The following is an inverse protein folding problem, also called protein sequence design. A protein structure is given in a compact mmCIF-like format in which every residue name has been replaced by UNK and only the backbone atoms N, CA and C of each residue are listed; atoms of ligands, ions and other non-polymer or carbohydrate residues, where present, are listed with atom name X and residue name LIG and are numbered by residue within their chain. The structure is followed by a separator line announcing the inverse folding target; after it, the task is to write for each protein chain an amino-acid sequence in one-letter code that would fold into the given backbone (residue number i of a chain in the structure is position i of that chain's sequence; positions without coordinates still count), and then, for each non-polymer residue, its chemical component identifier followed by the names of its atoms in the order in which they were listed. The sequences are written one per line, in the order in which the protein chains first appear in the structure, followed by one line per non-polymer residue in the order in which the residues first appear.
data_IF_379718821540
#
_entry.id   IF_379718821540
#
_cell.length_a   1.000
_cell.length_b   1.000
_cell.length_c   1.000
_cell.angle_alpha   90.00
_cell.angle_beta   90.00
_cell.angle_gamma   90.00
#
_symmetry.space_group_name_H-M   'P 1'
#
loop_
_entity.id
_entity.type
_entity.pdbx_description
1 polymer ?
#
# COMPACT_ATOMS: atom_id res chain seq x y z
N UNK A 1 -3.13 -4.75 -22.94
CA UNK A 1 -2.44 -4.13 -21.95
C UNK A 1 -1.13 -3.07 -22.89
N UNK A 2 -0.88 -2.14 -22.95
CA UNK A 2 -0.15 -1.60 -23.00
C UNK A 2 1.12 -1.42 -22.59
N UNK A 3 2.35 -1.63 -23.15
CA UNK A 3 3.62 -1.43 -22.13
C UNK A 3 3.88 -0.61 -21.78
N UNK A 4 3.18 -0.73 -20.26
CA UNK A 4 3.68 0.38 -19.26
C UNK A 4 4.84 0.90 -19.61
N UNK A 5 5.05 2.53 -19.94
CA UNK A 5 5.73 2.50 -21.16
C UNK A 5 7.76 2.31 -20.58
N UNK A 6 8.31 1.54 -21.22
CA UNK A 6 9.55 1.04 -20.82
C UNK A 6 10.11 2.48 -21.84
N UNK A 7 9.44 3.50 -22.93
CA UNK A 7 10.13 4.59 -22.96
C UNK A 7 9.99 5.57 -22.43
N UNK A 8 9.21 5.52 -21.55
CA UNK A 8 8.64 6.32 -20.16
C UNK A 8 10.54 6.14 -19.47
N UNK A 9 10.62 5.26 -19.13
CA UNK A 9 11.88 4.86 -18.02
C UNK A 9 13.36 5.04 -19.19
N UNK A 10 12.80 4.74 -20.69
CA UNK A 10 14.08 5.15 -21.22
C UNK A 10 14.29 6.73 -21.28
N UNK A 11 13.87 7.38 -21.40
CA UNK A 11 13.47 8.98 -22.05
C UNK A 11 14.08 9.69 -20.38
N UNK A 12 13.60 9.04 -19.11
CA UNK A 12 14.11 9.38 -18.09
C UNK A 12 15.17 9.15 -17.71
N UNK A 13 16.05 8.19 -18.20
CA UNK A 13 17.42 8.34 -18.19
C UNK A 13 17.64 7.18 -17.38
N UNK A 14 16.85 6.09 -17.29
CA UNK A 14 16.89 5.04 -16.41
C UNK A 14 18.19 3.98 -17.11
N UNK A 15 19.28 3.30 -16.56
CA UNK A 15 19.93 2.71 -16.98
C UNK A 15 19.45 1.55 -17.63
N UNK A 16 18.62 1.07 -16.81
CA UNK A 16 18.50 -0.50 -16.87
C UNK A 16 16.59 -0.11 -17.05
N UNK A 17 15.95 0.03 -17.82
CA UNK A 17 14.28 0.70 -17.81
C UNK A 17 13.28 -0.50 -17.78
N UNK A 18 13.72 -1.77 -18.39
CA UNK A 18 12.85 -3.07 -17.96
C UNK A 18 12.90 -3.19 -16.39
N UNK A 19 13.98 -3.53 -16.11
CA UNK A 19 14.27 -3.70 -14.19
C UNK A 19 13.70 -2.65 -13.43
N UNK A 20 13.53 -1.27 -13.69
CA UNK A 20 13.24 -0.26 -12.97
C UNK A 20 11.38 -0.23 -13.29
N UNK A 21 10.87 -0.71 -14.76
CA UNK A 21 9.58 -0.83 -14.53
C UNK A 21 9.05 -2.27 -13.88
N UNK A 22 9.44 -3.46 -14.25
CA UNK A 22 9.63 -4.71 -13.43
C UNK A 22 9.10 -4.27 -12.23
N UNK A 23 10.04 -3.60 -11.71
CA UNK A 23 10.10 -3.31 -9.68
C UNK A 23 8.55 -2.63 -9.57
N UNK A 24 8.54 -1.45 -10.23
CA UNK A 24 6.75 -0.91 -9.96
C UNK A 24 5.90 -1.76 -10.57
N UNK A 25 5.83 -2.50 -11.49
CA UNK A 25 4.56 -3.29 -11.70
C UNK A 25 4.90 -4.60 -10.52
N UNK A 26 5.60 -5.24 -9.63
CA UNK A 26 5.54 -5.73 -8.98
C UNK A 26 5.22 -5.97 -7.52
N UNK A 27 5.13 -4.07 -7.11
CA UNK A 27 4.95 -3.40 -6.31
C UNK A 27 3.39 -3.19 -6.52
N UNK A 28 2.58 -2.79 -7.47
CA UNK A 28 1.48 -2.05 -7.66
C UNK A 28 0.72 -3.69 -7.82
N UNK A 29 0.93 -4.80 -8.32
CA UNK A 29 0.54 -5.84 -8.39
C UNK A 29 0.28 -6.73 -7.08
N UNK A 30 1.38 -6.29 -6.25
CA UNK A 30 1.41 -6.83 -4.80
C UNK A 30 0.57 -6.43 -3.63
N UNK A 31 0.33 -4.59 -3.78
CA UNK A 31 -0.67 -4.60 -3.31
C UNK A 31 -2.19 -5.08 -3.75
N UNK A 32 -2.52 -4.01 -4.41
CA UNK A 32 -3.87 -4.67 -5.14
C UNK A 32 -4.07 -5.69 -5.39
N UNK A 33 -3.47 -6.88 -5.22
CA UNK A 33 -3.89 -7.99 -4.83
C UNK A 33 -4.49 -7.99 -3.43
N UNK A 34 -3.88 -7.60 -2.61
CA UNK A 34 -3.82 -7.44 -0.85
C UNK A 34 -4.92 -6.91 -0.97
N UNK A 35 -5.06 -5.68 -1.45
CA UNK A 35 -6.66 -4.92 -1.38
C UNK A 35 -7.57 -5.11 -1.63
N UNK A 36 -7.45 -5.73 -2.72
CA UNK A 36 -8.53 -6.86 -3.48
C UNK A 36 -9.31 -7.61 -2.65
N UNK A 37 -8.29 -8.78 -1.66
CA UNK A 37 -8.44 -9.87 -0.93
C UNK A 37 -9.30 -9.08 0.23
N UNK A 38 -8.80 -7.67 0.93
CA UNK A 38 -9.57 -7.02 1.83
C UNK A 38 -10.61 -6.67 1.52
N UNK A 39 -11.00 -6.01 0.73
CA UNK A 39 -12.20 -5.45 0.06
C UNK A 39 -13.27 -6.30 -0.67
N UNK A 40 -12.80 -7.54 -0.74
CA UNK A 40 -13.72 -8.88 -0.95
C UNK A 40 -14.34 -9.72 0.24
N UNK A 41 -13.22 -9.24 1.34
CA UNK A 41 -13.65 -9.77 2.64
C UNK A 41 -14.53 -9.12 3.43
N UNK A 42 -14.57 -7.90 3.54
CA UNK A 42 -15.11 -7.03 3.98
C UNK A 42 -16.66 -6.65 3.20
N UNK A 43 -16.97 -6.96 1.97
CA UNK A 43 -18.32 -6.92 0.92
C UNK A 43 -19.14 -8.29 1.75
N UNK A 44 -18.73 -9.26 1.62
CA UNK A 44 -19.08 -10.52 2.51
C UNK A 44 -19.02 -10.76 4.03
N UNK A 45 -18.44 -9.72 4.55
CA UNK A 45 -19.14 -9.33 5.84
C UNK A 45 -20.53 -8.87 6.33
N UNK A 46 -20.62 -8.22 5.22
CA UNK A 46 -22.06 -7.05 5.06
C UNK A 46 -22.00 -6.04 5.90
N UNK A 47 -20.80 -5.47 6.06
CA UNK A 47 -20.42 -4.56 6.92
C UNK A 47 -20.39 -3.47 6.02
N UNK A 48 -19.99 -2.07 6.82
CA UNK A 48 -19.07 -1.27 6.15
C UNK A 48 -17.43 -1.28 6.36
N UNK A 49 -17.00 -0.93 5.64
CA UNK A 49 -15.24 -1.20 5.95
C UNK A 49 -14.87 -0.46 7.40
N UNK A 50 -15.38 0.98 7.40
CA UNK A 50 -14.81 1.42 9.03
C UNK A 50 -15.62 0.53 10.12
N UNK A 51 -16.87 0.22 9.80
CA UNK A 51 -17.68 -0.40 10.75
C UNK A 51 -16.75 -2.31 11.17
N UNK A 52 -16.37 -3.41 9.61
CA UNK A 52 -15.58 -3.71 10.11
C UNK A 52 -14.27 -3.93 10.60
N UNK A 53 -13.52 -2.71 10.24
CA UNK A 53 -12.21 -2.64 11.56
C UNK A 53 -12.54 -2.06 12.46
N UNK A 54 -13.44 -1.51 12.94
CA UNK A 54 -14.07 -1.46 14.21
C UNK A 54 -13.99 -2.25 14.93
N UNK A 55 -15.30 -3.52 14.30
CA UNK A 55 -15.07 -4.58 14.87
C UNK A 55 -14.13 -5.26 15.33
N UNK A 56 -13.29 -5.68 14.53
CA UNK A 56 -11.43 -6.18 14.33
C UNK A 56 -10.86 -5.39 15.22
N UNK A 57 -10.90 -4.18 15.34
CA UNK A 57 -9.82 -3.50 16.23
C UNK A 57 -9.40 -3.96 17.44
N UNK A 58 -10.80 -4.37 18.52
CA UNK A 58 -10.31 -4.77 19.70
C UNK A 58 -9.02 -6.25 19.70
N UNK A 59 -9.61 -7.15 19.01
CA UNK A 59 -9.07 -8.40 18.89
C UNK A 59 -7.47 -8.33 18.08
N UNK A 60 -7.30 -6.84 17.05
CA UNK A 60 -6.20 -6.63 16.72
C UNK A 60 -5.16 -6.38 17.87
N UNK A 61 -5.79 -5.23 18.69
CA UNK A 61 -4.88 -4.43 20.08
C UNK A 61 -4.69 -5.36 20.80
N UNK A 62 -5.66 -6.49 21.03
CA UNK A 62 -5.07 -7.94 22.12
C UNK A 62 -4.33 -8.59 21.42
N UNK A 63 -3.98 -8.77 20.40
CA UNK A 63 -2.71 -9.46 19.86
C UNK A 63 -1.64 -9.06 19.33
N UNK A 64 -1.77 -7.04 19.64
CA UNK A 64 -0.61 -7.01 19.44
C UNK A 64 0.23 -6.34 21.25
N UNK A 65 -0.92 -6.79 22.04
CA UNK A 65 -0.29 -6.18 23.40
C UNK A 65 1.47 -7.30 23.62
N UNK A 66 2.37 -6.29 23.68
CA UNK A 66 3.47 -7.18 24.27
C UNK A 66 4.63 -6.89 22.99
N UNK A 67 3.95 -6.35 21.84
CA UNK A 67 4.83 -6.04 20.32
C UNK A 67 4.99 -4.64 20.39
N UNK A 68 5.96 -3.88 21.03
CA UNK A 68 6.14 -2.37 21.00
C UNK A 68 5.60 -1.64 19.62
N UNK A 69 6.56 -2.46 18.20
CA UNK A 69 6.45 -2.16 17.25
C UNK A 69 5.17 -2.14 16.72
N UNK A 70 3.90 -2.71 17.13
CA UNK A 70 2.72 -3.14 16.83
C UNK A 70 1.36 -2.22 17.21
N UNK A 71 1.41 -1.79 18.35
CA UNK A 71 0.90 -1.42 18.99
C UNK A 71 0.69 0.32 18.39
N UNK A 72 1.83 1.00 18.38
CA UNK A 72 1.84 2.16 17.98
C UNK A 72 1.23 2.68 16.22
N UNK A 73 1.20 1.60 15.46
CA UNK A 73 0.41 1.22 14.00
C UNK A 73 -1.17 1.04 14.07
N UNK A 74 -1.45 0.54 15.68
CA UNK A 74 -3.19 0.87 15.79
C UNK A 74 -4.01 1.99 16.48
N UNK A 75 -2.75 2.51 16.89
CA UNK A 75 -3.46 3.91 18.04
C UNK A 75 -3.75 4.57 17.17
N UNK A 76 -3.61 4.74 15.70
CA UNK A 76 -3.57 6.08 14.39
C UNK A 76 -5.18 5.52 14.12
N UNK A 77 -5.70 3.89 13.93
CA UNK A 77 -7.20 4.07 13.57
C UNK A 77 -7.87 4.51 14.66
N UNK A 78 -8.02 4.72 15.34
CA UNK A 78 -8.86 5.17 16.37
C UNK A 78 -9.66 6.61 16.40
N UNK A 79 -9.23 7.64 15.60
CA UNK A 79 -9.82 8.89 15.54
C UNK A 79 -11.29 8.81 14.40
N UNK A 80 -12.09 9.47 15.17
CA UNK A 80 -13.55 9.86 14.94
C UNK A 80 -13.35 9.65 13.16
N UNK A 81 -12.64 10.41 12.76
CA UNK A 81 -12.58 10.91 11.25
C UNK A 81 -11.43 9.85 9.87
N UNK A 82 -11.76 8.92 10.76
CA UNK A 82 -11.24 7.39 9.91
C UNK A 82 -11.70 6.79 8.62
N UNK A 83 -11.05 8.00 7.24
CA UNK A 83 -11.74 6.72 6.00
C UNK A 83 -10.58 6.12 5.93
N UNK A 84 -11.20 4.61 5.77
CA UNK A 84 -10.47 3.55 5.22
C UNK A 84 -9.60 3.61 3.85
N UNK A 85 -10.62 4.16 3.18
CA UNK A 85 -10.18 4.30 1.73
C UNK A 85 -9.38 5.40 1.48
N UNK A 86 -9.32 6.79 2.12
CA UNK A 86 -8.15 7.48 1.81
C UNK A 86 -6.84 7.31 2.21
N UNK A 87 -6.65 6.51 3.72
CA UNK A 87 -5.76 5.63 4.13
C UNK A 87 -5.38 4.48 3.41
N UNK A 88 -5.89 3.64 2.25
CA UNK A 88 -5.63 3.26 1.51
C UNK A 88 -4.61 4.05 0.49
N UNK A 89 -5.55 4.83 -0.33
CA UNK A 89 -4.73 5.74 -1.35
C UNK A 89 -3.51 6.47 -0.37
N UNK A 90 -3.41 6.99 0.63
CA UNK A 90 -2.13 7.34 1.17
C UNK A 90 -1.11 6.56 1.12
N UNK A 91 -1.60 4.94 1.37
CA UNK A 91 -0.35 3.62 2.00
C UNK A 91 0.30 3.40 0.45
N UNK A 92 -0.35 3.07 -0.64
CA UNK A 92 -0.49 2.99 -1.85
C UNK A 92 0.85 4.17 -2.42
N UNK A 93 0.24 5.30 -2.04
CA UNK A 93 0.75 6.69 -2.68
C UNK A 93 2.43 7.33 -2.01
N UNK A 94 2.68 6.81 -0.58
CA UNK A 94 3.95 6.47 0.37
C UNK A 94 4.80 5.70 -0.10
N UNK A 95 4.48 4.39 -0.23
CA UNK A 95 4.81 3.02 -0.96
C UNK A 95 5.46 3.57 -2.66
N UNK A 96 4.53 4.00 -3.17
CA UNK A 96 5.37 3.91 -4.11
C UNK A 96 6.16 4.93 -4.25
N UNK A 97 6.26 6.17 -3.74
CA UNK A 97 7.29 6.96 -3.21
C UNK A 97 8.91 6.36 -3.34
N UNK A 98 8.71 5.66 -2.29
CA UNK A 98 9.62 4.58 -1.35
C UNK A 98 10.05 4.06 -2.73
N UNK A 99 9.05 2.69 -3.41
CA UNK A 99 9.86 2.48 -4.69
C UNK A 99 10.31 2.90 -5.34
N UNK A 100 9.98 4.15 -6.10
CA UNK A 100 10.05 5.25 -7.13
C UNK A 100 11.68 5.53 -6.31
N UNK A 101 11.90 6.35 -4.96
CA UNK A 101 12.90 6.84 -4.56
C UNK A 101 14.41 6.01 -5.20
N UNK A 102 14.66 4.52 -4.98
CA UNK A 102 15.72 3.81 -5.14
C UNK A 102 15.70 3.84 -6.66
N UNK A 103 14.97 3.57 -7.68
CA UNK A 103 15.47 4.41 -9.02
C UNK A 103 15.59 5.43 -9.14
N UNK A 104 15.04 6.51 -8.56
CA UNK A 104 15.64 7.84 -8.74
C UNK A 104 17.39 8.07 -8.42
N UNK A 105 17.32 7.50 -6.83
CA UNK A 105 18.97 7.60 -6.89
C UNK A 105 19.93 7.04 -7.77
N UNK A 106 19.49 6.03 -9.11
CA UNK A 106 19.95 5.46 -9.74
C UNK A 106 20.15 6.09 -11.20
N UNK A 107 19.26 7.48 -11.23
CA UNK A 107 19.40 7.97 -11.86
C UNK A 107 20.56 9.28 -11.71
N UNK A 108 20.87 10.11 -10.87
CA UNK A 108 22.05 11.01 -10.06
C UNK A 108 23.33 10.40 -10.03
N UNK A 109 23.37 9.36 -10.82
CA UNK A 109 24.84 8.25 -10.67
C UNK A 109 25.28 8.74 -11.74
#
# INVERSE_FOLDING_TARGET
MKVVDIALFTAAGFPEPGRAIETVLSYVMGISTTEAAWLSTVARSGESEAGFIARLMPAAQQAAAGHAHLVASYAEAETAAFDPAALRDEKFTYGLEVVLDRPALRLAR
#
